data_IF_753796726991
#
_entry.id   IF_753796726991
#
_cell.length_a   1.000
_cell.length_b   1.000
_cell.length_c   1.000
_cell.angle_alpha   90.00
_cell.angle_beta   90.00
_cell.angle_gamma   90.00
#
_symmetry.space_group_name_H-M   'P 1'
#
loop_
_entity.id
_entity.type
_entity.pdbx_description
1 polymer ?
#
# COMPACT_ATOMS: atom_id res chain seq x y z
N UNK A 1 19.59 25.43 0.61
CA UNK A 1 20.19 24.14 1.33
C UNK A 1 19.15 23.22 1.25
N UNK A 2 19.81 21.93 -0.46
CA UNK A 2 19.28 21.31 -1.00
C UNK A 2 19.17 19.90 -0.51
N UNK A 3 18.55 19.20 0.71
CA UNK A 3 18.86 18.07 1.10
C UNK A 3 18.35 16.73 0.41
N UNK A 4 19.04 16.01 -0.01
CA UNK A 4 18.78 14.37 -0.77
C UNK A 4 17.72 14.29 -0.74
N UNK A 5 16.90 14.05 -1.86
CA UNK A 5 15.28 13.18 -1.41
C UNK A 5 14.33 14.25 -0.76
N UNK A 6 15.06 15.88 -0.85
CA UNK A 6 14.39 17.12 -0.43
C UNK A 6 13.89 16.73 1.46
N UNK A 7 15.22 15.64 1.86
CA UNK A 7 14.21 15.27 3.54
C UNK A 7 13.10 14.72 3.78
N UNK A 8 12.27 14.35 2.57
CA UNK A 8 10.92 14.28 2.69
C UNK A 8 10.56 12.92 3.47
N UNK A 9 9.19 12.21 3.64
CA UNK A 9 8.48 11.18 3.64
C UNK A 9 8.48 10.56 2.41
N UNK A 10 9.62 9.31 2.29
CA UNK A 10 9.45 8.32 1.04
C UNK A 10 8.69 7.16 1.80
N UNK A 11 7.33 7.08 1.21
CA UNK A 11 6.26 6.12 2.00
C UNK A 11 6.28 4.73 0.83
N UNK A 12 7.15 4.58 0.50
CA UNK A 12 7.70 3.44 -0.33
C UNK A 12 8.79 1.68 0.16
N UNK A 13 8.67 2.50 1.55
CA UNK A 13 9.83 1.84 2.18
C UNK A 13 10.32 2.85 3.60
N UNK A 14 10.66 3.91 3.22
CA UNK A 14 11.60 4.54 4.16
C UNK A 14 11.13 5.02 5.39
N UNK A 15 10.09 5.45 5.13
CA UNK A 15 9.09 6.46 6.29
C UNK A 15 8.80 5.28 7.29
N UNK A 16 7.70 4.01 6.85
CA UNK A 16 7.87 2.58 7.43
C UNK A 16 9.17 2.43 8.21
N UNK A 17 10.17 1.84 7.66
CA UNK A 17 11.32 1.46 8.28
C UNK A 17 11.80 2.18 9.71
N UNK A 18 11.96 3.38 9.51
CA UNK A 18 11.39 4.06 10.64
C UNK A 18 11.21 4.33 12.00
N UNK A 19 9.93 3.37 12.00
CA UNK A 19 9.03 2.97 13.03
C UNK A 19 8.67 1.88 13.35
N UNK A 20 9.38 0.87 12.34
CA UNK A 20 9.07 -0.58 12.45
C UNK A 20 9.58 -1.00 13.95
N UNK A 21 10.96 -0.27 14.60
CA UNK A 21 11.06 -0.39 16.29
C UNK A 21 10.15 0.11 17.36
N UNK A 22 9.72 0.41 16.66
CA UNK A 22 8.55 1.48 17.56
C UNK A 22 7.76 0.19 18.86
N UNK A 23 6.91 0.15 18.27
CA UNK A 23 6.16 -1.31 19.50
C UNK A 23 7.04 -2.03 19.67
N UNK A 24 7.66 -3.06 19.18
CA UNK A 24 9.01 -3.88 19.46
C UNK A 24 9.80 -3.67 20.68
N UNK A 25 10.09 -2.17 20.56
CA UNK A 25 11.47 -1.60 21.53
C UNK A 25 10.48 -0.55 22.56
N UNK A 26 9.14 -0.48 22.77
CA UNK A 26 8.61 -0.09 24.42
C UNK A 26 8.31 0.86 23.77
N UNK A 27 8.90 1.78 22.88
CA UNK A 27 8.43 3.29 21.91
C UNK A 27 7.17 3.60 21.54
N UNK A 28 6.38 2.44 21.61
CA UNK A 28 4.63 3.23 21.76
C UNK A 28 4.65 4.39 21.55
N UNK A 29 4.78 5.16 22.36
CA UNK A 29 4.39 6.28 22.44
C UNK A 29 4.96 7.64 21.41
N UNK A 30 5.87 7.22 21.03
CA UNK A 30 6.78 7.87 19.80
C UNK A 30 6.22 7.68 18.45
N UNK A 31 4.56 6.74 18.31
CA UNK A 31 4.36 6.90 17.21
C UNK A 31 3.22 7.91 16.65
N UNK A 32 2.61 8.87 18.00
CA UNK A 32 1.60 10.12 17.55
C UNK A 32 1.90 10.64 16.18
N UNK A 33 3.02 11.16 16.18
CA UNK A 33 3.66 12.07 15.21
C UNK A 33 3.26 11.40 13.79
N UNK A 34 3.82 9.55 13.52
CA UNK A 34 3.02 9.33 12.58
C UNK A 34 1.67 8.77 12.36
N UNK A 35 0.94 8.55 13.78
CA UNK A 35 -0.68 8.96 13.15
C UNK A 35 -1.12 9.91 12.57
N UNK A 36 -0.36 11.16 13.47
CA UNK A 36 -1.35 12.46 12.96
C UNK A 36 -0.65 12.14 11.69
N UNK A 37 0.42 12.03 11.14
CA UNK A 37 0.60 12.01 9.51
C UNK A 37 -0.28 11.07 8.79
N UNK A 38 -0.50 10.47 8.97
CA UNK A 38 -1.47 9.50 8.56
C UNK A 38 -3.01 9.55 8.29
N UNK A 39 -3.58 10.45 9.46
CA UNK A 39 -4.64 11.33 9.32
C UNK A 39 -4.93 12.03 8.68
N UNK A 40 -3.83 13.45 8.56
CA UNK A 40 -3.85 14.26 7.67
C UNK A 40 -3.54 13.59 6.04
N UNK A 41 -3.14 12.86 5.88
CA UNK A 41 -2.71 12.66 4.46
C UNK A 41 -4.24 11.86 4.15
N UNK A 42 -4.82 11.29 4.89
CA UNK A 42 -6.15 10.72 4.79
C UNK A 42 -6.96 11.61 4.35
N UNK A 43 -6.91 12.55 4.65
CA UNK A 43 -7.79 13.76 5.01
C UNK A 43 -7.32 14.23 2.91
N UNK A 44 -6.16 15.05 2.76
CA UNK A 44 -5.51 15.74 1.75
C UNK A 44 -5.43 14.01 0.51
N UNK A 45 -6.09 13.50 0.55
CA UNK A 45 -5.36 12.22 -0.16
C UNK A 45 -7.08 11.65 -0.77
N UNK A 46 -8.23 12.29 -0.13
CA UNK A 46 -9.56 11.98 -0.56
C UNK A 46 -9.36 12.70 -1.76
N UNK A 47 -9.44 14.24 -1.31
CA UNK A 47 -9.33 15.65 -3.15
C UNK A 47 -8.02 14.36 -4.19
N UNK A 48 -7.56 13.82 -3.85
CA UNK A 48 -6.39 13.27 -4.86
C UNK A 48 -6.85 11.85 -5.72
N UNK A 49 -7.18 11.07 -4.54
CA UNK A 49 -8.40 10.19 -5.35
C UNK A 49 -9.54 10.63 -5.71
N UNK A 50 -10.05 11.71 -5.79
CA UNK A 50 -11.38 12.15 -6.45
C UNK A 50 -10.67 12.95 -7.55
N UNK A 51 -9.52 13.40 -7.62
CA UNK A 51 -9.48 14.37 -8.60
C UNK A 51 -9.06 13.51 -10.10
N UNK A 52 -7.73 12.75 -9.34
CA UNK A 52 -7.43 12.39 -10.29
C UNK A 52 -7.57 10.86 -11.03
N UNK A 53 -8.30 9.57 -9.96
CA UNK A 53 -9.05 8.78 -10.62
C UNK A 53 -10.55 8.50 -10.30
N UNK A 54 -11.46 9.89 -9.67
CA UNK A 54 -12.51 9.73 -9.91
C UNK A 54 -13.22 8.82 -8.78
N UNK A 55 -12.66 8.23 -7.23
CA UNK A 55 -12.81 7.35 -6.90
C UNK A 55 -13.10 7.78 -5.14
N UNK A 56 -13.39 6.99 -4.01
CA UNK A 56 -13.70 6.79 -3.08
C UNK A 56 -12.74 6.92 -2.35
N UNK A 57 -12.46 6.86 -1.21
CA UNK A 57 -11.64 6.94 -0.33
C UNK A 57 -10.67 7.78 -0.16
N UNK A 58 -9.10 6.96 -0.15
CA UNK A 58 -8.50 8.11 -0.42
C UNK A 58 -7.02 7.69 -0.44
N UNK A 59 -6.03 8.49 -1.16
CA UNK A 59 -4.65 7.76 -2.14
C UNK A 59 -3.62 8.50 -1.37
N UNK A 60 -2.57 8.03 -1.47
CA UNK A 60 -1.20 8.12 -0.88
C UNK A 60 -0.57 7.71 -1.83
N UNK A 61 0.33 7.99 -2.53
CA UNK A 61 1.46 7.33 -3.68
C UNK A 61 3.06 7.77 -2.76
N UNK A 62 4.22 7.14 -3.34
CA UNK A 62 5.46 6.79 -2.94
C UNK A 62 6.54 8.35 -2.05
N UNK A 63 5.46 9.48 -1.95
CA UNK A 63 6.34 10.79 -1.56
C UNK A 63 5.08 11.27 -1.17
N UNK A 64 5.45 12.07 0.43
CA UNK A 64 4.42 13.28 1.12
C UNK A 64 5.83 14.02 1.76
N UNK A 65 4.86 15.42 1.89
CA UNK A 65 6.13 15.98 2.62
C UNK A 65 5.03 16.99 3.66
N UNK A 66 6.11 17.73 4.52
CA UNK A 66 4.94 18.69 5.32
C UNK A 66 3.78 19.00 5.02
N UNK A 67 3.24 19.63 3.59
CA UNK A 67 2.32 19.70 3.37
C UNK A 67 0.98 18.50 2.64
N UNK A 68 1.52 17.60 2.91
CA UNK A 68 0.62 16.35 2.78
C UNK A 68 0.26 16.04 1.66
N UNK A 69 0.79 16.10 0.50
CA UNK A 69 0.84 16.15 -1.00
C UNK A 69 0.46 14.69 -0.81
N UNK A 70 -0.47 14.13 -1.67
CA UNK A 70 -0.26 12.57 -2.13
C UNK A 70 -0.80 12.25 -3.32
N UNK A 71 -0.47 13.47 -4.44
CA UNK A 71 -0.30 13.15 -5.51
C UNK A 71 0.98 12.33 -6.42
N UNK A 72 1.34 11.11 -7.22
CA UNK A 72 2.23 10.77 -7.81
C UNK A 72 3.39 12.06 -8.17
N UNK A 73 4.64 11.83 -7.49
CA UNK A 73 6.00 12.71 -7.66
C UNK A 73 6.66 12.39 -8.29
N UNK A 74 7.74 13.06 -9.07
CA UNK A 74 9.16 12.79 -9.62
C UNK A 74 8.59 11.62 -10.88
N UNK A 75 8.57 10.90 -10.93
CA UNK A 75 8.81 9.99 -12.70
C UNK A 75 7.68 8.76 -12.62
N UNK A 76 6.72 8.26 -13.74
CA UNK A 76 6.14 7.42 -13.59
C UNK A 76 6.41 6.49 -13.29
N UNK A 77 7.91 5.64 -13.21
CA UNK A 77 8.66 4.64 -12.93
C UNK A 77 8.99 4.32 -11.52
N UNK A 78 8.47 4.98 -9.92
CA UNK A 78 8.76 5.37 -9.15
C UNK A 78 7.42 6.08 -8.47
N UNK A 79 6.75 7.17 -8.75
CA UNK A 79 5.88 8.03 -8.20
C UNK A 79 4.55 7.57 -8.88
N UNK A 80 4.31 6.25 -9.95
CA UNK A 80 3.04 5.97 -10.26
C UNK A 80 2.48 4.60 -9.31
N UNK A 81 3.14 4.60 -8.01
CA UNK A 81 2.77 3.35 -7.00
C UNK A 81 2.11 3.96 -6.29
N UNK A 82 0.23 3.35 -5.84
CA UNK A 82 -0.69 3.74 -4.96
C UNK A 82 -1.08 3.40 -4.01
N UNK A 83 -0.21 2.24 -3.33
CA UNK A 83 -0.46 1.51 -2.50
C UNK A 83 -0.02 1.96 -1.12
N UNK A 84 0.87 3.49 -1.06
CA UNK A 84 1.50 4.35 0.03
C UNK A 84 0.22 3.81 1.27
N UNK A 85 -1.00 3.94 0.88
CA UNK A 85 -2.01 4.32 2.07
C UNK A 85 -2.07 2.70 2.59
N UNK A 86 -2.02 1.58 1.43
CA UNK A 86 -2.16 0.64 2.28
C UNK A 86 -0.92 0.74 3.38
N UNK A 87 0.18 0.42 2.87
CA UNK A 87 1.39 0.28 3.64
C UNK A 87 1.11 1.27 4.74
N UNK A 88 1.14 1.96 5.38
CA UNK A 88 0.80 3.05 6.52
C UNK A 88 -0.02 2.74 7.14
N UNK A 89 -0.72 2.31 6.35
CA UNK A 89 -2.17 1.79 7.61
C UNK A 89 -1.66 0.70 8.11
N UNK A 90 -0.99 -0.07 7.71
CA UNK A 90 -0.19 -1.43 8.70
C UNK A 90 0.31 -0.59 10.17
N UNK A 91 0.81 0.32 10.36
CA UNK A 91 1.26 0.39 11.01
C UNK A 91 -0.17 1.07 12.49
N UNK A 92 -1.28 1.71 12.10
CA UNK A 92 -2.30 1.86 12.81
C UNK A 92 -3.09 0.35 13.36
N UNK A 93 -2.79 -0.63 12.37
CA UNK A 93 -3.14 -1.79 12.74
C UNK A 93 -1.95 -2.80 13.66
N UNK A 94 -1.12 -2.28 13.39
CA UNK A 94 0.21 -3.14 14.35
C UNK A 94 0.14 -2.16 15.97
N UNK A 95 -0.25 -1.27 16.29
CA UNK A 95 -0.30 -0.30 17.39
C UNK A 95 -1.48 -0.84 17.87
N UNK A 96 -2.57 -1.48 16.90
CA UNK A 96 -3.80 -1.76 18.16
C UNK A 96 -3.38 -3.41 18.26
N UNK A 97 -2.27 -4.24 17.64
CA UNK A 97 -2.03 -5.74 17.97
C UNK A 97 -1.24 -5.68 19.32
N UNK A 98 -0.54 -4.54 19.48
CA UNK A 98 0.33 -4.75 20.81
C UNK A 98 0.10 -3.73 21.86
N UNK A 99 -1.13 -2.92 21.43
CA UNK A 99 -1.58 -2.32 22.68
C UNK A 99 -2.75 -2.78 23.47
N UNK A 100 -3.63 -3.37 22.55
CA UNK A 100 -5.17 -4.20 22.24
C UNK A 100 -6.17 -3.29 22.42
N UNK A 101 -5.85 -1.89 22.23
CA UNK A 101 -6.58 -0.15 22.71
C UNK A 101 -8.07 -0.30 21.50
N UNK A 102 -8.91 -0.81 22.09
CA UNK A 102 -10.04 -0.75 21.15
C UNK A 102 -10.74 0.93 21.19
N UNK A 103 -10.07 1.80 21.76
CA UNK A 103 -10.60 3.18 21.67
C UNK A 103 -9.80 3.72 20.68
N UNK A 104 -8.10 3.26 20.49
CA UNK A 104 -7.36 3.67 19.76
C UNK A 104 -8.17 2.93 18.31
N UNK A 105 -8.86 1.50 18.30
CA UNK A 105 -8.93 0.84 17.34
C UNK A 105 -9.95 1.83 16.21
N UNK A 106 -11.43 2.18 16.77
CA UNK A 106 -12.36 2.73 16.89
C UNK A 106 -12.13 4.10 15.94
N UNK A 107 -10.91 5.14 16.29
CA UNK A 107 -10.29 5.97 15.45
C UNK A 107 -9.39 5.89 14.49
N UNK A 108 -8.91 4.98 14.17
CA UNK A 108 -7.93 4.21 12.98
C UNK A 108 -8.77 3.62 12.45
N UNK A 109 -9.99 2.96 12.73
CA UNK A 109 -10.78 2.06 11.67
C UNK A 109 -11.66 3.09 10.39
N UNK A 110 -11.72 4.34 10.26
CA UNK A 110 -11.83 4.47 9.19
C UNK A 110 -11.20 5.13 8.32
N UNK A 111 -9.94 5.20 8.96
CA UNK A 111 -8.70 5.47 8.06
C UNK A 111 -8.15 4.64 7.23
N UNK A 112 -8.00 3.63 7.81
CA UNK A 112 -7.77 2.15 7.36
C UNK A 112 -8.84 1.85 6.41
N UNK A 113 -10.14 1.90 6.50
CA UNK A 113 -11.28 1.64 5.69
C UNK A 113 -11.45 2.19 4.48
N UNK A 114 -10.86 4.05 4.57
CA UNK A 114 -10.83 4.92 3.81
C UNK A 114 -9.51 4.48 2.65
N UNK A 115 -9.05 3.86 3.31
CA UNK A 115 -7.55 3.46 2.12
C UNK A 115 -8.02 2.37 1.36
N UNK A 116 -8.47 1.53 1.71
CA UNK A 116 -9.42 0.20 1.55
C UNK A 116 -10.47 0.49 0.44
N UNK A 117 -11.38 1.42 0.51
CA UNK A 117 -12.19 1.55 -0.70
C UNK A 117 -11.91 2.22 -1.38
N UNK A 118 -10.68 2.90 -1.28
CA UNK A 118 -9.76 3.43 -2.59
C UNK A 118 -9.31 2.62 -3.64
N UNK A 119 -8.57 1.38 -2.75
CA UNK A 119 -7.92 0.23 -3.73
C UNK A 119 -8.88 -0.43 -4.22
N UNK A 120 -10.12 -1.13 -3.53
CA UNK A 120 -11.45 -1.69 -3.69
C UNK A 120 -11.87 -0.99 -5.62
N UNK A 121 -12.25 0.09 -5.25
CA UNK A 121 -12.63 0.78 -6.69
C UNK A 121 -11.40 1.11 -7.67
N UNK A 122 -10.21 0.92 -7.05
CA UNK A 122 -9.23 0.88 -8.18
C UNK A 122 -9.13 -0.85 -8.94
N UNK A 123 -9.56 -1.78 -8.51
CA UNK A 123 -9.11 -2.96 -8.72
C UNK A 123 -10.10 -3.44 -9.86
N UNK A 124 -9.21 -3.81 -10.84
CA UNK A 124 -9.60 -4.51 -12.32
C UNK A 124 -9.60 -6.04 -12.67
N UNK A 125 -10.16 -6.43 -13.19
CA UNK A 125 -9.52 -7.96 -13.87
C UNK A 125 -8.53 -8.04 -14.98
N UNK A 126 -7.56 -8.88 -14.27
CA UNK A 126 -6.71 -9.23 -15.25
C UNK A 126 -6.71 -10.11 -16.24
N UNK A 127 -6.16 -9.76 -17.61
CA UNK A 127 -6.61 -10.24 -19.01
C UNK A 127 -7.04 -11.63 -19.23
N UNK A 128 -5.66 -12.63 -18.40
CA UNK A 128 -5.28 -13.67 -18.58
C UNK A 128 -6.43 -14.69 -17.65
N UNK A 129 -6.12 -14.80 -16.50
CA UNK A 129 -6.95 -15.68 -15.59
C UNK A 129 -8.46 -14.61 -14.92
N UNK A 130 -7.83 -13.72 -15.27
CA UNK A 130 -9.69 -12.85 -14.75
C UNK A 130 -9.03 -12.71 -12.91
N UNK A 131 -8.25 -12.95 -12.45
CA UNK A 131 -8.02 -11.98 -11.02
C UNK A 131 -7.95 -10.48 -11.12
N UNK A 132 -8.25 -10.15 -10.04
CA UNK A 132 -8.36 -8.80 -9.23
C UNK A 132 -7.06 -8.14 -9.38
N UNK A 133 -6.31 -7.26 -9.70
CA UNK A 133 -5.08 -6.30 -9.68
C UNK A 133 -5.71 -5.11 -9.68
N UNK A 134 -4.25 -4.05 -9.31
CA UNK A 134 -3.78 -2.88 -9.51
C UNK A 134 -3.24 -2.69 -10.91
N UNK A 135 -3.66 -1.49 -11.79
CA UNK A 135 -3.74 -1.28 -13.01
C UNK A 135 -3.65 0.39 -13.07
N UNK A 136 -2.63 1.14 -13.38
CA UNK A 136 -0.99 0.60 -13.54
C UNK A 136 -0.35 0.42 -11.93
N UNK A 137 0.52 -0.09 -12.30
CA UNK A 137 1.07 -0.56 -10.66
C UNK A 137 2.99 -0.53 -11.40
N UNK A 138 3.47 -0.65 -10.31
CA UNK A 138 4.92 -0.66 -10.31
C UNK A 138 6.02 -1.11 -9.41
N UNK A 139 6.84 -2.12 -9.51
CA UNK A 139 7.30 -2.89 -8.13
C UNK A 139 8.07 -1.35 -7.82
N UNK A 140 8.46 -0.75 -6.49
CA UNK A 140 8.92 0.04 -6.61
C UNK A 140 10.78 0.12 -6.92
N UNK A 141 10.75 1.30 -8.29
CA UNK A 141 12.06 1.71 -8.61
C UNK A 141 12.44 0.28 -9.19
N UNK A 142 11.93 -0.57 -9.74
CA UNK A 142 12.56 -2.06 -10.41
C UNK A 142 11.94 -1.82 -11.95
N UNK A 143 12.86 -2.82 -12.95
CA UNK A 143 12.20 -2.70 -14.02
C UNK A 143 12.52 -4.24 -14.80
N UNK A 144 11.50 -4.50 -15.39
CA UNK A 144 11.36 -5.69 -15.91
C UNK A 144 11.36 -5.76 -17.66
N UNK A 145 12.03 -6.86 -18.05
CA UNK A 145 11.75 -6.85 -19.71
C UNK A 145 10.47 -6.42 -20.09
N UNK A 146 10.99 -5.80 -21.48
CA UNK A 146 9.55 -5.56 -22.52
C UNK A 146 10.33 -5.57 -24.18
N UNK A 147 9.12 -5.42 -24.89
CA UNK A 147 9.81 -5.32 -26.21
C UNK A 147 10.85 -4.57 -26.74
N UNK A 148 10.72 -3.08 -26.28
CA UNK A 148 11.72 -2.35 -26.40
C UNK A 148 12.81 -1.88 -25.78
N UNK A 149 12.84 -2.70 -24.43
CA UNK A 149 13.87 -2.81 -23.82
C UNK A 149 13.15 -3.05 -22.04
N UNK A 150 13.52 -2.58 -21.30
CA UNK A 150 13.54 -2.57 -19.70
C UNK A 150 12.46 -1.39 -19.50
N UNK A 151 11.33 -1.47 -18.77
CA UNK A 151 10.23 -1.04 -18.27
C UNK A 151 9.86 -1.16 -16.69
N UNK A 152 9.53 -0.11 -15.83
CA UNK A 152 8.90 -0.25 -14.77
C UNK A 152 7.35 -0.73 -14.51
N UNK A 153 6.44 -0.25 -15.69
CA UNK A 153 4.74 -0.21 -15.36
C UNK A 153 4.50 -1.34 -15.63
N UNK A 154 3.99 -1.70 -14.99
CA UNK A 154 2.82 -3.24 -14.82
C UNK A 154 1.65 -3.35 -14.54
N UNK A 155 0.54 -4.41 -14.46
CA UNK A 155 -0.26 -4.63 -13.28
C UNK A 155 0.29 -5.72 -12.35
N UNK A 156 -0.59 -5.69 -11.09
CA UNK A 156 -0.80 -6.75 -10.10
C UNK A 156 0.70 -7.56 -9.92
N UNK A 157 1.86 -6.19 -9.53
CA UNK A 157 2.93 -6.50 -8.83
C UNK A 157 2.66 -6.79 -7.24
N UNK A 158 3.37 -8.37 -6.99
CA UNK A 158 3.22 -8.72 -6.35
C UNK A 158 2.91 -8.01 -4.53
N UNK A 159 3.99 -7.43 -4.42
CA UNK A 159 4.12 -5.85 -3.22
C UNK A 159 2.27 -5.20 -3.26
N UNK A 160 1.86 -4.73 -4.24
CA UNK A 160 0.43 -4.48 -4.00
C UNK A 160 -0.58 -5.75 -3.95
N UNK A 161 -0.43 -6.47 -4.14
CA UNK A 161 -1.17 -7.62 -3.98
C UNK A 161 -1.21 -8.26 -2.54
N UNK A 162 0.09 -7.84 -1.95
CA UNK A 162 0.32 -8.15 -0.81
C UNK A 162 0.12 -7.07 0.20
N UNK A 163 0.03 -5.93 -0.04
CA UNK A 163 -0.01 -4.68 0.51
C UNK A 163 -1.84 -4.96 0.72
N UNK A 164 -2.71 -4.64 -0.49
CA UNK A 164 -3.89 -5.07 -0.37
C UNK A 164 -4.21 -6.62 0.47
N UNK A 165 -3.86 -7.38 0.05
CA UNK A 165 -4.33 -8.23 0.99
C UNK A 165 -4.18 -8.16 2.71
N UNK A 166 -3.30 -7.84 2.87
CA UNK A 166 -3.09 -7.06 4.31
C UNK A 166 -3.93 -6.21 4.79
N UNK A 167 -4.08 -5.45 4.03
CA UNK A 167 -5.07 -4.08 4.37
C UNK A 167 -6.20 -4.16 4.87
N UNK A 168 -6.60 -5.71 3.45
CA UNK A 168 -7.78 -5.96 3.22
C UNK A 168 -8.31 -6.85 4.80
N UNK A 169 -7.44 -7.64 4.76
CA UNK A 169 -7.59 -8.58 5.53
C UNK A 169 -7.65 -7.52 7.06
N UNK A 170 -7.04 -6.71 7.38
CA UNK A 170 -6.87 -5.81 8.60
C UNK A 170 -7.83 -5.14 9.00
N UNK A 171 -8.90 -4.78 7.86
CA UNK A 171 -10.09 -3.82 7.93
C UNK A 171 -11.29 -5.01 7.94
N UNK A 172 -10.92 -6.14 7.81
CA UNK A 172 -11.83 -7.31 8.16
C UNK A 172 -12.25 -7.64 9.88
N UNK A 173 -11.01 -7.81 10.06
CA UNK A 173 -10.31 -8.15 11.80
C UNK A 173 -10.80 -6.54 12.18
N UNK A 174 -10.57 -5.44 12.22
CA UNK A 174 -11.09 -4.49 13.08
C UNK A 174 -12.14 -4.62 12.57
N UNK A 175 -13.67 -4.52 11.93
CA UNK A 175 -14.64 -4.58 11.70
C UNK A 175 -15.04 -5.51 12.46
N UNK A 176 -14.59 -7.16 12.14
CA UNK A 176 -15.45 -7.96 13.32
C UNK A 176 -15.24 -7.63 15.08
N UNK A 177 -14.06 -6.83 15.13
CA UNK A 177 -13.54 -6.84 16.83
C UNK A 177 -14.75 -5.47 17.30
N UNK A 178 -14.65 -4.48 16.46
CA UNK A 178 -15.52 -3.52 16.64
C UNK A 178 -17.24 -3.47 16.60
N UNK A 179 -17.18 -4.40 15.49
CA UNK A 179 -19.00 -4.80 15.51
C UNK A 179 -19.36 -4.18 14.50
N UNK A 180 -18.88 -3.10 13.62
CA UNK A 180 -19.08 -2.72 12.84
C UNK A 180 -19.16 -3.02 11.08
N UNK A 181 -19.77 -2.66 10.14
CA UNK A 181 -18.94 -3.03 8.76
C UNK A 181 -19.22 -4.50 8.18
N UNK A 182 -20.45 -5.13 9.04
CA UNK A 182 -20.03 -6.52 8.50
C UNK A 182 -20.44 -6.74 6.91
N UNK A 183 -21.13 -5.73 6.38
CA UNK A 183 -21.43 -5.94 5.34
C UNK A 183 -20.32 -5.87 4.00
N UNK A 184 -19.47 -4.48 4.35
CA UNK A 184 -18.08 -4.50 3.81
C UNK A 184 -17.05 -5.54 4.22
N UNK A 185 -16.98 -6.06 5.31
CA UNK A 185 -15.95 -6.79 5.40
C UNK A 185 -16.27 -8.17 4.30
N UNK A 186 -17.91 -8.22 4.47
CA UNK A 186 -18.26 -9.94 3.75
C UNK A 186 -17.18 -9.15 2.09
N UNK A 187 -17.91 -7.96 1.67
CA UNK A 187 -17.17 -7.99 0.36
C UNK A 187 -15.81 -8.00 0.16
N UNK A 188 -15.20 -6.92 1.06
CA UNK A 188 -13.88 -7.72 1.32
C UNK A 188 -13.19 -8.88 1.05
N UNK A 189 -13.76 -9.57 1.90
CA UNK A 189 -13.70 -11.23 1.72
C UNK A 189 -13.88 -11.92 0.88
N UNK A 190 -14.96 -11.81 0.01
CA UNK A 190 -14.83 -11.95 -1.55
C UNK A 190 -13.96 -11.21 -2.61
N UNK A 191 -13.57 -10.29 -2.54
CA UNK A 191 -12.35 -9.74 -3.31
C UNK A 191 -11.03 -10.17 -2.89
N UNK A 192 -11.15 -10.33 -1.56
CA UNK A 192 -9.60 -11.06 -1.77
C UNK A 192 -9.38 -13.05 -1.92
N UNK A 193 -10.68 -13.27 -2.18
CA UNK A 193 -10.84 -14.59 -2.76
C UNK A 193 -10.81 -14.70 -4.65
N UNK A 194 -10.41 -13.36 -5.03
CA UNK A 194 -10.81 -12.92 -6.58
C UNK A 194 -9.25 -11.94 -7.01
N UNK A 195 -8.24 -12.39 -5.84
CA UNK A 195 -6.95 -11.30 -6.40
C UNK A 195 -5.66 -12.58 -6.57
N UNK A 196 -5.23 -12.07 -7.34
CA UNK A 196 -3.72 -12.90 -7.53
C UNK A 196 -3.17 -13.31 -6.97
N UNK A 197 -3.24 -14.94 -6.65
CA UNK A 197 -1.80 -15.37 -6.01
C UNK A 197 -0.52 -15.66 -5.99
N UNK A 198 0.28 -15.19 -4.86
CA UNK A 198 1.20 -15.61 -5.06
C UNK A 198 2.00 -16.64 -5.77
N UNK A 199 2.89 -16.36 -6.61
CA UNK A 199 3.78 -17.20 -7.67
C UNK A 199 4.78 -17.57 -7.64
N UNK A 200 5.27 -18.95 -7.73
CA UNK A 200 6.49 -19.66 -7.69
C UNK A 200 7.39 -19.26 -9.44
N UNK A 201 8.37 -18.56 -9.70
CA UNK A 201 9.18 -18.54 -10.89
C UNK A 201 9.99 -19.85 -11.19
N UNK A 202 10.49 -20.11 -12.54
CA UNK A 202 10.98 -20.67 -12.97
C UNK A 202 12.25 -21.16 -12.46
N UNK A 203 12.92 -20.57 -11.32
CA UNK A 203 14.05 -20.37 -10.86
C UNK A 203 13.72 -21.13 -9.18
N UNK A 204 12.23 -21.22 -8.84
CA UNK A 204 11.83 -21.23 -7.38
C UNK A 204 12.05 -20.04 -6.16
N UNK A 205 11.84 -18.81 -6.52
CA UNK A 205 11.98 -17.67 -6.66
C UNK A 205 9.92 -17.24 -6.27
N UNK A 206 9.73 -16.65 -5.14
CA UNK A 206 8.65 -15.74 -5.57
C UNK A 206 8.75 -14.77 -6.32
N UNK A 207 7.91 -14.95 -7.31
CA UNK A 207 7.29 -13.92 -8.30
C UNK A 207 7.60 -12.35 -7.62
N UNK A 208 8.09 -11.21 -7.97
CA UNK A 208 8.04 -9.74 -8.51
C UNK A 208 6.87 -9.20 -8.86
N UNK A 209 6.88 -10.02 -10.15
CA UNK A 209 5.49 -9.65 -11.03
C UNK A 209 4.58 -10.62 -11.57
N UNK A 210 2.76 -10.40 -11.81
CA UNK A 210 2.61 -11.41 -12.03
C UNK A 210 2.85 -12.30 -13.48
N UNK A 211 4.13 -12.33 -14.26
CA UNK A 211 4.80 -12.77 -15.18
C UNK A 211 5.85 -12.67 -14.72
N UNK A 212 6.39 -14.22 -14.61
CA UNK A 212 7.80 -14.47 -14.62
C UNK A 212 8.64 -14.39 -15.28
N UNK A 213 9.02 -12.52 -15.32
CA UNK A 213 10.08 -11.92 -15.45
C UNK A 213 11.37 -11.33 -14.94
N UNK A 214 11.43 -11.56 -13.71
CA UNK A 214 12.30 -11.75 -12.70
C UNK A 214 13.62 -12.47 -13.57
N UNK A 215 15.11 -11.82 -12.99
CA UNK A 215 16.04 -11.63 -13.60
C UNK A 215 16.93 -12.66 -11.80
N UNK A 216 17.74 -13.71 -12.20
CA UNK A 216 18.19 -14.00 -11.24
C UNK A 216 19.50 -13.66 -10.29
N UNK A 217 20.09 -12.74 -11.52
CA UNK A 217 21.52 -11.53 -11.58
C UNK A 217 21.10 -10.04 -11.35
N UNK A 218 19.61 -9.99 -11.03
CA UNK A 218 18.96 -9.20 -10.54
C UNK A 218 19.38 -8.40 -8.92
N UNK A 219 20.13 -7.10 -8.91
CA UNK A 219 21.14 -6.64 -7.23
C UNK A 219 20.20 -5.43 -6.73
N UNK A 220 18.63 -5.44 -7.76
CA UNK A 220 18.12 -4.18 -6.89
C UNK A 220 17.97 -3.76 -5.77
N UNK A 221 18.19 -2.50 -5.62
CA UNK A 221 18.11 -2.69 -3.86
C UNK A 221 16.88 -2.63 -2.37
N UNK A 222 15.83 -2.62 -3.91
CA UNK A 222 14.55 -3.25 -3.56
C UNK A 222 13.88 -4.07 -3.39
N UNK A 223 13.46 -4.89 -2.49
CA UNK A 223 12.81 -6.08 -2.26
C UNK A 223 11.39 -5.64 -2.31
N UNK A 224 10.51 -5.43 -3.17
CA UNK A 224 9.31 -5.48 -2.64
C UNK A 224 8.47 -6.32 -3.00
#
# INVERSE_FOLDING_TARGET
MFPSWDSKYTTNINMEMNYWPSEMTNLSDLNEPLFRLIREVSETGKESAQTMYGKNGWILHHNTDIWRVTGGIDKAASGMWMTGGAWVSSHLWQHYLYSGDKEFLRKAYPIMKGAATFLDEMLIPEPEHGWLVISPAVSPENVHPSKDGKIAMSYGTTMDNELLHELFSSVIRASEILGEDAGYAAHLKEVLGKMAPMQIGKWGQLQEWIKDWDDPQDNHRHVS
#
